data_IF_916275527398
#
_entry.id   IF_916275527398
#
_cell.length_a   1.000
_cell.length_b   1.000
_cell.length_c   1.000
_cell.angle_alpha   90.00
_cell.angle_beta   90.00
_cell.angle_gamma   90.00
#
_symmetry.space_group_name_H-M   'P 1'
#
loop_
_entity.id
_entity.type
_entity.pdbx_description
1 polymer ?
#
# COMPACT_ATOMS: atom_id res chain seq x y z
N UNK A 1 -19.63 46.71 50.97
CA UNK A 1 -19.51 46.63 49.62
C UNK A 1 -18.62 45.26 49.12
N UNK A 2 -18.90 44.66 49.00
CA UNK A 2 -18.67 43.23 48.54
C UNK A 2 -17.33 43.30 47.53
N UNK A 3 -15.85 42.83 47.88
CA UNK A 3 -14.76 42.73 46.69
C UNK A 3 -14.92 40.99 46.07
N UNK A 4 -15.51 40.98 45.35
CA UNK A 4 -15.64 39.26 44.67
C UNK A 4 -13.82 39.17 44.21
N UNK A 5 -13.77 38.25 45.03
CA UNK A 5 -12.43 37.38 44.26
C UNK A 5 -12.04 36.85 43.74
N UNK A 6 -11.72 37.72 42.60
CA UNK A 6 -11.56 37.48 40.98
C UNK A 6 -10.68 37.08 40.74
N UNK A 7 -9.91 35.86 41.17
CA UNK A 7 -8.78 35.30 41.24
C UNK A 7 -8.64 33.58 41.51
N UNK A 8 -9.52 33.28 41.16
CA UNK A 8 -10.15 31.49 41.45
C UNK A 8 -10.83 31.58 39.90
N UNK A 9 -10.87 32.00 38.76
CA UNK A 9 -11.81 31.63 37.42
C UNK A 9 -10.70 31.58 36.45
N UNK A 10 -9.06 31.79 36.59
CA UNK A 10 -8.53 31.88 35.78
C UNK A 10 -7.43 30.36 35.76
N UNK A 11 -7.76 29.99 36.40
CA UNK A 11 -6.78 28.34 36.82
C UNK A 11 -7.43 26.82 36.07
N UNK A 12 -9.09 27.63 35.67
CA UNK A 12 -9.39 26.29 34.80
C UNK A 12 -9.32 26.07 33.24
N UNK A 13 -8.67 27.14 33.10
CA UNK A 13 -8.22 27.44 31.89
C UNK A 13 -6.55 26.34 31.05
N UNK A 14 -5.93 26.12 31.94
CA UNK A 14 -4.92 25.31 31.15
C UNK A 14 -4.87 23.93 31.66
N UNK A 15 -5.65 23.47 31.55
CA UNK A 15 -6.10 22.19 31.82
C UNK A 15 -6.57 21.17 30.75
N UNK A 16 -6.56 21.82 29.29
CA UNK A 16 -7.26 21.13 28.46
C UNK A 16 -6.66 20.91 27.33
N UNK A 17 -5.34 21.63 27.06
CA UNK A 17 -4.07 22.09 25.99
C UNK A 17 -2.98 20.47 25.77
N UNK A 18 -3.16 19.76 26.13
CA UNK A 18 -2.32 18.86 26.37
C UNK A 18 -3.03 16.87 25.59
N UNK A 19 -3.99 17.10 25.36
CA UNK A 19 -4.73 15.85 24.56
C UNK A 19 -5.31 16.00 23.55
N UNK A 20 -4.60 16.45 22.42
CA UNK A 20 -4.65 16.62 20.83
C UNK A 20 -3.32 16.51 20.20
N UNK A 21 -2.31 16.54 20.82
CA UNK A 21 -1.29 16.63 20.23
C UNK A 21 -0.36 15.01 19.46
N UNK A 22 -1.27 14.04 19.62
CA UNK A 22 -0.93 13.04 18.92
C UNK A 22 -1.39 12.25 17.81
N UNK A 23 -2.25 13.10 17.32
CA UNK A 23 -3.07 12.92 16.10
C UNK A 23 -3.13 13.45 14.60
N UNK A 24 -1.42 14.24 14.88
CA UNK A 24 -0.96 14.47 13.59
C UNK A 24 -0.20 13.75 12.62
N UNK A 25 0.11 12.39 13.20
CA UNK A 25 0.80 11.64 12.55
C UNK A 25 -0.77 11.17 11.94
N UNK A 26 -1.29 11.62 10.85
CA UNK A 26 -2.33 11.29 9.90
C UNK A 26 -0.63 10.41 9.31
N UNK A 27 -0.29 8.96 9.21
CA UNK A 27 0.30 8.01 8.48
C UNK A 27 -0.60 8.65 7.45
N UNK A 28 0.52 9.36 6.85
CA UNK A 28 0.75 9.29 5.29
C UNK A 28 0.09 8.25 4.67
N UNK A 29 -0.78 7.31 4.20
CA UNK A 29 -0.75 6.15 2.99
C UNK A 29 -0.03 7.76 2.03
N UNK A 30 1.50 7.20 2.61
CA UNK A 30 2.59 7.37 0.81
C UNK A 30 1.38 5.52 0.50
N UNK A 31 0.36 6.01 -0.19
CA UNK A 31 -0.08 4.96 -1.59
C UNK A 31 1.43 4.31 -1.89
N UNK A 32 1.93 3.58 -1.75
CA UNK A 32 3.05 3.17 -1.87
C UNK A 32 2.73 2.76 -3.12
N UNK A 33 3.66 3.46 -4.45
CA UNK A 33 3.78 3.32 -5.16
C UNK A 33 3.41 2.10 -5.83
N UNK A 34 2.22 1.51 -6.23
CA UNK A 34 1.81 -0.07 -6.67
C UNK A 34 3.37 -0.49 -7.20
N UNK A 35 4.17 -1.69 -7.18
CA UNK A 35 5.29 -2.04 -7.50
C UNK A 35 5.23 -2.65 -8.44
N UNK A 36 5.29 -2.70 -10.18
CA UNK A 36 4.77 -3.25 -10.90
C UNK A 36 5.46 -4.74 -11.20
N UNK A 37 5.48 -6.21 -11.56
CA UNK A 37 6.08 -6.76 -11.75
C UNK A 37 5.91 -8.04 -12.93
N UNK A 38 6.76 -7.98 -13.84
CA UNK A 38 6.15 -8.77 -14.89
C UNK A 38 6.70 -10.21 -14.75
N UNK A 39 5.42 -11.10 -14.94
CA UNK A 39 5.84 -12.68 -14.27
C UNK A 39 6.89 -13.44 -15.69
N UNK A 40 8.10 -13.93 -15.08
CA UNK A 40 8.67 -14.94 -16.33
C UNK A 40 8.72 -16.29 -16.66
N UNK A 41 7.98 -16.64 -15.65
CA UNK A 41 7.73 -17.98 -15.83
C UNK A 41 6.81 -18.60 -16.86
N UNK A 42 7.16 -19.76 -17.35
CA UNK A 42 6.54 -21.06 -18.27
C UNK A 42 5.32 -21.28 -18.12
N UNK A 43 4.83 -21.55 -16.52
CA UNK A 43 3.57 -22.23 -16.29
C UNK A 43 2.81 -21.39 -15.04
N UNK A 44 1.55 -21.18 -15.36
CA UNK A 44 0.67 -20.63 -14.06
C UNK A 44 0.75 -21.20 -12.51
N UNK A 45 1.09 -22.69 -12.46
CA UNK A 45 1.63 -22.85 -11.05
C UNK A 45 3.21 -22.50 -10.96
N UNK A 46 3.97 -21.90 -11.64
CA UNK A 46 5.10 -21.08 -11.19
C UNK A 46 4.78 -19.47 -10.14
N UNK A 47 3.67 -18.71 -10.73
CA UNK A 47 3.47 -17.63 -9.85
C UNK A 47 3.13 -17.44 -8.70
N UNK A 48 3.40 -18.16 -7.77
CA UNK A 48 3.30 -18.23 -6.24
C UNK A 48 4.69 -17.99 -5.46
N UNK A 49 5.48 -18.06 -6.65
CA UNK A 49 7.40 -17.52 -5.93
C UNK A 49 7.91 -16.02 -6.57
N UNK A 50 8.38 -15.54 -5.59
CA UNK A 50 8.69 -13.89 -5.91
C UNK A 50 10.31 -14.30 -7.41
N UNK A 51 10.55 -15.42 -7.19
CA UNK A 51 11.95 -15.92 -8.20
C UNK A 51 11.38 -15.89 -9.62
N UNK A 52 9.92 -15.75 -9.87
CA UNK A 52 9.71 -16.01 -11.14
C UNK A 52 8.74 -14.35 -11.61
N UNK A 53 9.49 -13.89 -10.86
CA UNK A 53 8.59 -12.46 -11.27
C UNK A 53 10.17 -11.26 -11.53
N UNK A 54 10.38 -10.47 -12.28
CA UNK A 54 10.96 -8.65 -12.45
C UNK A 54 10.28 -7.76 -12.40
N UNK A 55 10.72 -6.94 -11.31
CA UNK A 55 10.68 -5.88 -11.07
C UNK A 55 10.51 -5.07 -12.51
N UNK A 56 9.63 -4.13 -13.19
CA UNK A 56 9.52 -2.97 -13.55
C UNK A 56 9.87 -1.90 -13.30
N UNK A 57 10.70 -1.28 -13.04
CA UNK A 57 11.27 -0.12 -13.06
C UNK A 57 9.89 1.27 -14.02
N UNK A 58 9.89 2.06 -13.28
CA UNK A 58 9.56 3.57 -14.20
C UNK A 58 9.84 3.42 -15.45
N UNK A 59 11.02 3.53 -15.68
CA UNK A 59 11.78 3.63 -17.29
C UNK A 59 11.76 2.70 -17.90
N UNK A 60 11.23 1.42 -17.53
CA UNK A 60 11.53 -0.11 -18.43
C UNK A 60 9.94 -0.05 -19.84
N UNK A 61 11.18 -0.29 -20.47
CA UNK A 61 9.42 -0.64 -21.49
C UNK A 61 8.71 -1.58 -21.25
N UNK A 62 7.48 -0.72 -21.53
CA UNK A 62 6.03 -1.98 -21.10
C UNK A 62 6.32 -3.13 -22.10
N UNK A 63 6.08 -4.41 -21.72
CA UNK A 63 5.99 -5.59 -21.76
C UNK A 63 5.02 -6.00 -22.41
N UNK A 64 5.16 -6.76 -23.61
CA UNK A 64 3.83 -7.00 -24.54
C UNK A 64 2.95 -7.93 -23.66
N UNK A 65 2.03 -7.17 -23.39
CA UNK A 65 0.91 -8.32 -22.54
C UNK A 65 0.25 -9.06 -23.56
N UNK A 66 0.25 -9.08 -24.42
CA UNK A 66 -0.73 -9.61 -25.91
C UNK A 66 -0.37 -11.25 -26.33
N UNK A 67 -1.43 -11.67 -26.66
CA UNK A 67 -0.69 -13.06 -26.36
C UNK A 67 -1.60 -14.39 -25.77
N UNK A 68 -1.64 -15.20 -25.33
CA UNK A 68 -1.64 -16.70 -24.51
C UNK A 68 -0.69 -16.35 -23.39
N UNK A 69 0.11 -15.44 -22.76
CA UNK A 69 1.13 -15.55 -21.91
C UNK A 69 -0.02 -15.76 -20.65
N UNK A 70 0.83 -16.68 -19.95
CA UNK A 70 0.35 -16.15 -18.24
C UNK A 70 0.87 -15.00 -17.84
N UNK A 71 0.52 -14.77 -16.27
CA UNK A 71 -0.27 -13.46 -16.30
C UNK A 71 0.55 -12.68 -16.10
N UNK A 72 0.53 -11.62 -16.87
CA UNK A 72 1.50 -10.86 -17.82
C UNK A 72 2.33 -9.94 -16.46
N UNK A 73 1.46 -8.99 -15.60
CA UNK A 73 2.00 -7.62 -14.60
C UNK A 73 1.10 -8.18 -13.44
N UNK A 74 1.45 -8.24 -12.31
CA UNK A 74 1.22 -7.61 -11.19
C UNK A 74 1.38 -6.61 -10.70
N UNK A 75 0.27 -5.62 -9.95
CA UNK A 75 0.75 -4.46 -8.98
C UNK A 75 0.45 -4.62 -7.73
N UNK A 76 1.90 -4.70 -6.76
CA UNK A 76 2.01 -5.09 -5.60
C UNK A 76 2.40 -3.94 -4.60
N UNK A 77 1.64 -3.66 -3.90
CA UNK A 77 1.91 -2.68 -2.76
C UNK A 77 2.27 -3.64 -1.44
N UNK A 78 3.68 -2.77 -1.45
CA UNK A 78 4.84 -3.25 -0.15
C UNK A 78 5.47 -4.49 -0.92
N UNK A 79 5.72 -5.72 0.04
CA UNK A 79 7.17 -7.01 -0.42
C UNK A 79 6.49 -7.98 -1.23
N UNK A 80 6.34 -8.08 -2.68
CA UNK A 80 5.98 -9.02 -3.53
C UNK A 80 6.00 -10.47 -2.72
N UNK A 81 6.41 -11.08 -2.01
CA UNK A 81 6.52 -12.62 -1.34
C UNK A 81 5.68 -12.45 -0.40
N UNK A 82 5.28 -11.25 0.48
CA UNK A 82 4.07 -11.19 1.58
C UNK A 82 2.84 -11.25 0.53
N UNK A 83 3.09 -10.37 -0.56
CA UNK A 83 1.98 -10.09 -1.66
C UNK A 83 1.39 -11.39 -1.65
N UNK A 84 2.16 -12.19 -2.60
CA UNK A 84 2.03 -13.58 -3.42
C UNK A 84 1.25 -14.78 -2.03
N UNK A 85 1.90 -14.59 -0.96
CA UNK A 85 1.80 -15.63 0.42
C UNK A 85 0.21 -15.03 1.07
N UNK A 86 -0.57 -13.83 0.56
CA UNK A 86 -1.23 -13.49 0.73
C UNK A 86 -2.71 -13.99 -0.21
N UNK A 87 -1.89 -14.53 -0.79
CA UNK A 87 -3.31 -14.81 -2.20
C UNK A 87 -3.03 -16.00 -2.77
N UNK A 88 -4.65 -16.67 -3.40
CA UNK A 88 -4.80 -17.81 -3.87
C UNK A 88 -3.75 -17.68 -5.56
N UNK A 89 -3.37 -18.89 -6.14
CA UNK A 89 -2.82 -18.60 -7.78
C UNK A 89 -4.08 -17.96 -8.54
N UNK A 90 -5.13 -18.10 -8.16
CA UNK A 90 -6.85 -17.87 -9.15
C UNK A 90 -6.56 -16.47 -9.04
N UNK A 91 -6.18 -15.94 -7.95
CA UNK A 91 -6.79 -14.50 -7.46
C UNK A 91 -5.11 -13.41 -8.19
N UNK A 92 -4.05 -14.46 -7.88
CA UNK A 92 -2.97 -13.85 -8.69
C UNK A 92 -3.15 -13.87 -10.46
N UNK A 93 -3.89 -14.75 -10.58
CA UNK A 93 -4.02 -15.07 -12.04
C UNK A 93 -4.94 -13.80 -12.66
N UNK A 94 -6.35 -14.02 -11.90
CA UNK A 94 -7.23 -13.02 -12.07
C UNK A 94 -6.48 -11.66 -12.34
N UNK A 95 -5.74 -10.79 -11.59
CA UNK A 95 -5.45 -9.42 -11.11
C UNK A 95 -4.64 -9.25 -12.24
N UNK A 96 -3.55 -10.20 -13.03
CA UNK A 96 -2.71 -9.76 -14.21
C UNK A 96 -3.64 -10.23 -15.35
N UNK A 97 -4.45 -10.99 -15.39
CA UNK A 97 -5.47 -10.93 -16.59
C UNK A 97 -5.85 -10.16 -16.85
N UNK A 98 -6.43 -8.92 -15.88
CA UNK A 98 -6.97 -7.36 -16.42
C UNK A 98 -5.51 -6.45 -16.54
N UNK A 99 -4.66 -7.26 -16.87
CA UNK A 99 -3.66 -6.15 -17.44
C UNK A 99 -3.54 -6.65 -18.62
N UNK A 100 -4.45 -7.29 -19.01
CA UNK A 100 -3.87 -8.19 -20.82
C UNK A 100 -4.51 -6.97 -21.34
N UNK A 101 -4.10 -6.84 -22.54
CA UNK A 101 -5.07 -5.39 -23.63
C UNK A 101 -5.32 -6.77 -24.89
#
# INVERSE_FOLDING_TARGET
MKKVNLLRVFTLLLGFTLAFGFSAFKAVKTQGTAIRYVFDGTSSSQSKSAVNYTMLEVNDPEPDCSGSALPCIIEVDGNLQTWLNARTESQILSQASATKD
#
